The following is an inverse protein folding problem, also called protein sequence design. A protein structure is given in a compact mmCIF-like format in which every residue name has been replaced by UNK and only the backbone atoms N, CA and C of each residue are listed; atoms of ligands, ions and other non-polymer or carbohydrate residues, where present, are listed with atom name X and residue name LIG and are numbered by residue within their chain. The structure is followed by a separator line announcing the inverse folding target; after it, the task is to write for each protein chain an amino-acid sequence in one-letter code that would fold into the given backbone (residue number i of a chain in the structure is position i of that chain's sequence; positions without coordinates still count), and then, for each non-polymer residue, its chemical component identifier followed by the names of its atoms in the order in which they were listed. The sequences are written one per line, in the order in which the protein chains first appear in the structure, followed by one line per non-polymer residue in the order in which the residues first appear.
data_IF_362392613608
#
_entry.id   IF_362392613608
#
_cell.length_a   1.000
_cell.length_b   1.000
_cell.length_c   1.000
_cell.angle_alpha   90.00
_cell.angle_beta   90.00
_cell.angle_gamma   90.00
#
_symmetry.space_group_name_H-M   'P 1'
#
loop_
_entity.id
_entity.type
_entity.pdbx_description
1 polymer ?
#
# COMPACT_ATOMS: atom_id res chain seq x y z
N UNK A 1 12.73 -5.67 -3.17
CA UNK A 1 11.28 -5.95 -3.09
C UNK A 1 10.23 -5.32 -3.76
N UNK A 2 10.48 -3.90 -4.47
CA UNK A 2 9.03 -3.56 -5.30
C UNK A 2 8.88 -3.53 -6.51
N UNK A 3 10.09 -4.37 -6.76
CA UNK A 3 9.80 -4.87 -8.67
C UNK A 3 9.20 -6.52 -8.25
N UNK A 4 9.17 -7.76 -7.13
CA UNK A 4 8.09 -8.61 -7.13
C UNK A 4 7.13 -8.13 -6.92
N UNK A 5 6.78 -6.99 -6.08
CA UNK A 5 5.02 -6.45 -5.71
C UNK A 5 4.39 -5.79 -7.46
N UNK A 6 5.55 -5.18 -7.88
CA UNK A 6 4.70 -4.73 -9.51
C UNK A 6 4.55 -6.28 -10.41
N UNK A 7 5.65 -7.14 -10.56
CA UNK A 7 5.35 -8.07 -11.29
C UNK A 7 4.04 -8.75 -10.87
N UNK A 8 3.64 -8.86 -9.66
CA UNK A 8 3.00 -9.99 -9.16
C UNK A 8 1.13 -9.16 -9.11
N UNK A 9 0.94 -7.14 -9.47
CA UNK A 9 0.12 -6.62 -9.99
C UNK A 9 -0.01 -7.08 -11.38
N UNK A 10 1.03 -6.93 -12.07
CA UNK A 10 1.39 -7.04 -13.97
C UNK A 10 0.42 -8.32 -13.87
N UNK A 11 1.21 -9.22 -13.30
CA UNK A 11 0.48 -10.82 -13.56
C UNK A 11 -0.74 -10.77 -12.97
N UNK A 12 -1.26 -10.16 -12.01
CA UNK A 12 -2.70 -10.38 -11.48
C UNK A 12 -4.20 -9.18 -12.37
N UNK A 13 -3.65 -8.48 -12.78
CA UNK A 13 -4.12 -7.39 -13.93
C UNK A 13 -4.14 -8.38 -15.36
N UNK A 14 -3.52 -9.02 -15.36
CA UNK A 14 -3.06 -9.28 -16.82
C UNK A 14 -4.07 -11.10 -16.96
N UNK A 15 -4.08 -11.77 -15.35
CA UNK A 15 -4.96 -12.80 -15.51
C UNK A 15 -6.71 -12.14 -14.92
N UNK A 16 -7.13 -11.29 -14.51
CA UNK A 16 -8.29 -10.91 -14.29
C UNK A 16 -8.69 -10.39 -16.13
N UNK A 17 -7.80 -9.67 -16.98
CA UNK A 17 -7.56 -9.43 -18.38
C UNK A 17 -8.70 -10.67 -18.82
N UNK A 18 -7.51 -11.75 -19.21
CA UNK A 18 -7.74 -13.31 -19.59
C UNK A 18 -9.06 -13.90 -19.08
N UNK A 19 -9.81 -13.71 -17.97
CA UNK A 19 -11.02 -14.38 -17.22
C UNK A 19 -12.39 -13.42 -16.83
N UNK A 20 -12.16 -12.04 -18.09
CA UNK A 20 -13.12 -11.28 -17.88
C UNK A 20 -13.23 -10.74 -16.02
N UNK A 21 -12.58 -11.16 -15.57
CA UNK A 21 -12.89 -11.15 -13.88
C UNK A 21 -13.40 -9.28 -13.46
N UNK A 22 -14.70 -9.27 -13.07
CA UNK A 22 -14.87 -8.06 -12.77
C UNK A 22 -14.01 -7.32 -11.67
N UNK A 23 -13.19 -6.26 -12.24
CA UNK A 23 -12.88 -5.83 -10.87
C UNK A 23 -13.20 -4.97 -9.56
N UNK A 24 -13.21 -5.68 -8.50
CA UNK A 24 -13.83 -5.46 -7.10
C UNK A 24 -13.81 -4.11 -7.25
N UNK A 25 -15.26 -3.82 -6.66
CA UNK A 25 -16.03 -2.90 -6.27
C UNK A 25 -15.36 -2.32 -4.86
N UNK A 26 -14.14 -1.62 -4.20
CA UNK A 26 -14.20 -1.49 -3.25
C UNK A 26 -14.65 -0.06 -3.37
N UNK A 27 -15.25 0.28 -1.91
CA UNK A 27 -16.10 1.53 -1.33
C UNK A 27 -14.21 2.72 -1.73
N UNK A 28 -14.74 3.84 -2.04
CA UNK A 28 -13.87 5.12 -2.41
C UNK A 28 -13.28 5.16 -0.95
N UNK A 29 -13.60 5.34 0.40
CA UNK A 29 -13.88 5.68 1.63
C UNK A 29 -12.46 4.29 1.81
N UNK A 30 -12.83 3.27 1.98
CA UNK A 30 -11.83 2.12 2.01
C UNK A 30 -10.49 2.09 1.17
N UNK A 31 -10.17 3.03 0.34
CA UNK A 31 -9.20 2.85 -0.46
C UNK A 31 -8.51 4.58 0.10
N UNK A 32 -9.30 5.24 0.36
CA UNK A 32 -8.75 6.36 1.22
C UNK A 32 -8.00 5.82 2.52
N UNK A 33 -8.51 5.32 3.25
CA UNK A 33 -8.08 4.11 4.80
C UNK A 33 -7.14 4.14 4.22
N UNK A 34 -6.89 3.07 3.12
CA UNK A 34 -5.34 2.24 2.58
C UNK A 34 -4.66 3.12 2.37
N UNK A 35 -5.03 4.26 1.57
CA UNK A 35 -4.03 5.02 0.97
C UNK A 35 -3.57 5.66 2.28
N UNK A 36 -4.23 6.24 3.64
CA UNK A 36 -3.52 6.98 4.66
C UNK A 36 -2.70 5.70 5.24
N UNK A 37 -2.90 4.66 5.47
CA UNK A 37 -2.35 3.34 6.06
C UNK A 37 -1.04 3.46 5.52
N UNK A 38 -0.73 3.71 4.03
CA UNK A 38 0.27 3.33 3.40
C UNK A 38 0.97 5.01 3.93
N UNK A 39 0.39 5.67 3.76
CA UNK A 39 0.98 7.13 4.17
C UNK A 39 2.15 7.52 5.56
N UNK A 40 1.15 6.31 5.89
CA UNK A 40 2.19 6.79 7.76
C UNK A 40 3.17 5.49 7.68
N UNK A 41 3.22 4.19 6.73
CA UNK A 41 4.24 3.67 6.88
C UNK A 41 5.43 4.03 5.98
N UNK A 42 5.37 4.50 5.14
CA UNK A 42 6.43 5.43 4.06
C UNK A 42 6.92 7.08 4.77
N UNK A 43 5.88 7.48 5.47
CA UNK A 43 6.32 8.71 5.63
C UNK A 43 6.72 9.39 7.50
N UNK A 44 5.88 8.63 7.98
CA UNK A 44 5.90 8.68 9.14
C UNK A 44 6.58 7.29 10.59
N UNK A 45 6.33 6.16 9.89
CA UNK A 45 6.66 4.89 10.28
C UNK A 45 5.79 4.77 11.51
N UNK A 46 6.56 5.20 12.42
CA UNK A 46 5.93 4.87 14.44
C UNK A 46 6.00 6.20 14.84
N UNK A 47 6.27 6.99 14.24
CA UNK A 47 5.95 8.45 15.03
C UNK A 47 4.46 9.43 15.08
N UNK A 48 4.87 9.93 16.13
CA UNK A 48 3.50 10.83 16.41
C UNK A 48 3.17 11.48 15.05
N UNK A 49 1.84 12.01 14.83
CA UNK A 49 2.20 13.28 13.88
C UNK A 49 1.13 14.01 14.31
N UNK A 50 2.02 15.67 13.95
CA UNK A 50 1.38 16.58 14.13
C UNK A 50 0.33 17.31 13.53
N UNK A 51 -0.26 18.18 14.50
CA UNK A 51 -1.78 18.81 14.12
C UNK A 51 -2.02 19.24 12.76
N UNK A 52 -0.46 19.82 12.19
CA UNK A 52 -0.45 20.69 10.67
C UNK A 52 -0.33 19.32 9.70
N UNK A 53 0.38 18.09 10.19
CA UNK A 53 0.63 17.03 9.20
C UNK A 53 -0.88 16.49 9.16
N UNK A 54 -2.03 16.28 10.21
CA UNK A 54 -3.19 15.65 9.93
C UNK A 54 -3.99 16.73 9.12
N UNK A 55 -4.02 18.01 8.56
CA UNK A 55 -4.30 19.59 7.98
C UNK A 55 -3.69 19.04 7.13
N UNK A 56 -2.81 18.87 6.78
CA UNK A 56 -2.61 18.26 5.25
C UNK A 56 -2.65 16.84 4.99
N UNK A 57 -2.93 16.28 5.77
CA UNK A 57 -3.09 14.88 5.07
C UNK A 57 -4.91 14.90 4.57
N UNK A 58 -5.33 15.51 5.13
CA UNK A 58 -6.82 15.89 4.96
C UNK A 58 -7.00 16.24 3.92
N UNK A 59 -6.21 17.32 3.76
CA UNK A 59 -6.35 18.14 2.30
C UNK A 59 -6.00 17.39 1.02
N UNK A 60 -4.88 16.49 1.47
CA UNK A 60 -4.10 15.78 0.04
C UNK A 60 -5.49 14.76 -0.10
N UNK A 61 -5.83 14.11 0.58
CA UNK A 61 -7.05 12.69 0.83
C UNK A 61 -7.98 13.34 0.14
N UNK A 62 -8.55 14.41 -0.02
CA UNK A 62 -9.80 14.99 -0.38
C UNK A 62 -9.31 15.23 -1.90
N UNK A 63 -7.94 16.03 -2.28
CA UNK A 63 -7.51 16.22 -3.76
C UNK A 63 -7.55 14.74 -4.43
N UNK A 64 -7.07 13.91 -3.99
CA UNK A 64 -7.12 12.59 -4.56
C UNK A 64 -8.98 11.47 -4.52
N UNK A 65 -9.13 11.77 -3.56
CA UNK A 65 -10.62 10.79 -3.83
C UNK A 65 -11.77 11.79 -3.71
N UNK A 66 -11.79 12.47 -4.64
CA UNK A 66 -12.67 13.86 -4.62
C UNK A 66 -14.56 13.24 -4.42
N UNK A 67 -15.02 11.89 -4.15
CA UNK A 67 -16.09 11.29 -3.97
C UNK A 67 -16.60 10.87 -2.61
N UNK A 68 -15.03 11.22 -1.52
CA UNK A 68 -15.63 10.53 -0.10
C UNK A 68 -15.77 12.05 0.19
N UNK A 69 -16.49 12.23 1.23
CA UNK A 69 -17.10 13.17 1.92
C UNK A 69 -16.34 13.97 2.70
N UNK A 70 -16.07 15.48 3.16
CA UNK A 70 -15.19 15.59 4.08
C UNK A 70 -14.84 15.13 5.25
N UNK A 71 -16.17 14.95 6.15
CA UNK A 71 -16.36 14.19 7.11
C UNK A 71 -15.93 13.19 7.87
N UNK A 72 -15.88 12.24 6.37
CA UNK A 72 -15.11 11.01 6.32
C UNK A 72 -14.00 10.83 6.32
N UNK A 73 -13.57 11.80 5.65
CA UNK A 73 -11.73 11.66 5.16
C UNK A 73 -11.36 12.48 6.89
N UNK A 74 -11.82 13.45 6.91
CA UNK A 74 -11.33 13.72 8.86
C UNK A 74 -11.63 12.78 10.01
N UNK A 75 -12.68 12.11 9.56
CA UNK A 75 -12.51 10.65 10.48
C UNK A 75 -11.69 10.18 10.66
N UNK A 76 -11.82 9.51 8.90
CA UNK A 76 -10.46 8.20 8.72
C UNK A 76 -8.66 9.13 9.44
N UNK A 77 -8.75 10.06 9.18
CA UNK A 77 -7.33 10.81 9.68
C UNK A 77 -7.43 10.79 11.04
N UNK A 78 -8.41 11.32 12.10
CA UNK A 78 -8.40 11.81 13.11
C UNK A 78 -8.04 10.17 13.99
N UNK A 79 -9.15 9.44 13.28
CA UNK A 79 -8.94 7.85 13.86
C UNK A 79 -7.85 7.20 13.79
N UNK A 80 -7.24 7.63 12.57
CA UNK A 80 -5.46 6.93 12.88
C UNK A 80 -4.76 7.63 13.45
N UNK A 81 -4.95 9.15 13.48
CA UNK A 81 -3.64 10.19 14.34
C UNK A 81 -3.87 8.83 15.90
N UNK A 82 -5.09 9.24 16.55
CA UNK A 82 -5.70 8.70 17.44
C UNK A 82 -4.71 7.42 18.11
N UNK A 83 -5.08 6.31 17.08
CA UNK A 83 -4.49 4.83 17.67
C UNK A 83 -3.50 4.53 17.32
N UNK A 84 -2.44 5.69 16.32
CA UNK A 84 -1.12 5.79 16.60
C UNK A 84 -0.42 6.80 17.98
N UNK A 85 -1.30 7.59 18.68
CA UNK A 85 -0.95 7.97 19.62
C UNK A 85 -1.30 7.30 21.11
N UNK A 86 -2.13 6.05 20.77
CA UNK A 86 -2.39 5.46 22.15
C UNK A 86 -1.73 3.93 21.89
N UNK A 87 -0.73 3.95 20.91
CA UNK A 87 -0.15 2.58 19.92
C UNK A 87 -0.98 1.20 19.93
N UNK A 88 -1.87 1.62 19.27
CA UNK A 88 -3.17 0.39 19.07
C UNK A 88 -3.40 0.15 17.71
N UNK A 89 -2.61 0.80 16.74
CA UNK A 89 -2.01 0.71 15.53
C UNK A 89 -1.76 -0.35 15.28
N UNK A 90 -2.49 -1.74 14.88
CA UNK A 90 -1.71 -3.05 14.50
C UNK A 90 -1.18 -2.73 13.19
N UNK A 91 -1.26 -1.38 12.37
CA UNK A 91 -0.43 -1.68 11.02
C UNK A 91 0.87 -1.51 11.20
N UNK A 92 1.59 -1.77 12.29
CA UNK A 92 2.76 -2.53 12.50
C UNK A 92 3.50 -3.63 11.54
N UNK A 93 3.68 -3.11 10.13
CA UNK A 93 4.04 -4.06 9.48
C UNK A 93 5.55 -4.44 9.96
N UNK A 94 5.63 -6.05 10.13
CA UNK A 94 6.63 -6.46 11.34
C UNK A 94 7.90 -5.97 9.63
N UNK A 95 9.02 -6.08 10.13
CA UNK A 95 10.41 -5.04 9.96
C UNK A 95 10.37 -6.66 8.67
N UNK A 96 10.58 -6.17 7.60
CA UNK A 96 10.54 -7.43 6.88
C UNK A 96 12.34 -8.13 7.01
N UNK A 97 12.00 -8.96 7.45
CA UNK A 97 13.27 -10.07 7.74
C UNK A 97 13.95 -10.46 6.23
N UNK A 98 15.25 -9.61 6.54
CA UNK A 98 16.50 -9.93 5.45
C UNK A 98 16.21 -11.70 4.36
N UNK A 99 15.70 -11.47 3.41
CA UNK A 99 16.10 -12.76 2.61
C UNK A 99 17.00 -14.01 3.09
N UNK A 100 16.85 -14.82 3.41
CA UNK A 100 17.81 -15.65 3.56
C UNK A 100 18.86 -15.99 1.96
N UNK A 101 20.50 -16.11 1.92
CA UNK A 101 21.32 -15.92 1.46
C UNK A 101 20.46 -17.16 -0.05
N UNK A 102 20.38 -17.83 0.53
CA UNK A 102 19.83 -19.10 -0.46
C UNK A 102 18.50 -18.62 -1.81
N UNK A 103 17.77 -18.42 -0.67
CA UNK A 103 16.68 -17.64 -1.41
C UNK A 103 16.78 -16.55 -2.53
N UNK A 104 17.47 -15.32 -1.88
CA UNK A 104 18.06 -14.15 -2.81
C UNK A 104 18.51 -14.89 -4.20
N UNK A 105 19.63 -16.33 -4.24
CA UNK A 105 20.35 -16.81 -4.99
C UNK A 105 19.48 -17.66 -6.34
N UNK A 106 18.11 -18.23 -5.38
CA UNK A 106 17.23 -18.92 -6.04
C UNK A 106 16.70 -18.00 -6.85
N UNK A 107 16.37 -16.85 -6.13
CA UNK A 107 15.35 -15.90 -7.03
C UNK A 107 16.58 -15.22 -8.34
N UNK A 108 17.51 -14.84 -8.12
CA UNK A 108 18.20 -14.31 -9.27
C UNK A 108 18.29 -15.49 -10.52
N UNK A 109 18.43 -16.77 -10.35
CA UNK A 109 18.41 -17.79 -11.02
C UNK A 109 17.09 -17.99 -11.68
N UNK A 110 15.91 -17.92 -11.13
CA UNK A 110 14.71 -18.28 -11.47
C UNK A 110 14.18 -16.87 -12.72
N UNK A 111 14.78 -15.28 -12.22
CA UNK A 111 14.79 -14.79 -13.12
C UNK A 111 15.60 -14.30 -14.65
N UNK A 112 16.67 -14.81 -14.16
CA UNK A 112 18.11 -15.04 -15.45
C UNK A 112 16.75 -16.02 -16.37
N UNK A 113 16.28 -17.17 -15.72
CA UNK A 113 15.58 -18.11 -16.64
C UNK A 113 14.19 -17.38 -17.80
N UNK A 114 13.74 -16.76 -16.79
CA UNK A 114 12.43 -15.94 -16.98
C UNK A 114 12.59 -14.86 -18.58
N UNK A 115 14.27 -13.70 -18.25
CA UNK A 115 14.69 -13.39 -19.01
C UNK A 115 15.18 -14.18 -20.31
N UNK A 116 15.64 -15.02 -20.26
CA UNK A 116 16.31 -16.10 -21.53
C UNK A 116 14.98 -16.87 -22.07
N UNK A 117 13.06 -16.87 -21.47
CA UNK A 117 12.13 -17.49 -22.28
C UNK A 117 11.22 -15.97 -22.91
N UNK A 118 12.11 -14.62 -22.80
CA UNK A 118 11.02 -13.56 -23.36
C UNK A 118 11.97 -13.18 -24.44
N UNK A 119 13.19 -13.85 -24.81
CA UNK A 119 13.90 -13.38 -25.74
C UNK A 119 13.68 -14.44 -27.46
N UNK A 120 13.02 -15.49 -27.15
CA UNK A 120 12.26 -16.12 -27.94
C UNK A 120 10.78 -15.83 -28.79
#
# INVERSE_FOLDING_TARGET
HSYTFLIKIMYMMQRRAKLNAVTPTIPMAIRAEKALEAIYVCCFGKELVEEEDERLLVTILRAVFPTVEQPEIERIVKDKARKVAEGSDETNVPESKPLPKEAVKQQMKDLEFLKQNSET
#
